data_IF_182336059934
#
_entry.id   IF_182336059934
#
_cell.length_a   1.000
_cell.length_b   1.000
_cell.length_c   1.000
_cell.angle_alpha   90.00
_cell.angle_beta   90.00
_cell.angle_gamma   90.00
#
_symmetry.space_group_name_H-M   'P 1'
#
loop_
_entity.id
_entity.type
_entity.pdbx_description
1 polymer ?
#
# COMPACT_ATOMS: atom_id res chain seq x y z
N UNK A 1 -40.25 -5.27 18.12
CA UNK A 1 -38.94 -6.39 18.42
C UNK A 1 -38.50 -5.80 16.79
N UNK A 2 -37.10 -4.96 17.42
CA UNK A 2 -36.34 -4.17 15.87
C UNK A 2 -36.26 -5.34 14.92
N UNK A 3 -36.03 -4.80 13.79
CA UNK A 3 -34.72 -4.89 12.54
C UNK A 3 -35.38 -3.80 11.11
N UNK A 4 -34.30 -3.09 11.36
CA UNK A 4 -34.39 -1.92 10.39
C UNK A 4 -33.00 -2.72 9.87
N UNK A 5 -33.39 -2.93 8.33
CA UNK A 5 -31.52 -3.58 7.28
C UNK A 5 -32.53 -2.49 6.74
N UNK A 6 -31.81 -0.84 6.60
CA UNK A 6 -31.07 -0.21 6.29
C UNK A 6 -30.00 -0.16 5.15
N UNK A 7 -30.05 -0.90 4.08
CA UNK A 7 -28.92 -0.86 3.20
C UNK A 7 -28.62 0.57 2.46
N UNK A 8 -28.20 1.47 2.54
CA UNK A 8 -27.55 2.51 1.80
C UNK A 8 -26.31 1.73 0.96
N UNK A 9 -26.89 1.63 -0.49
CA UNK A 9 -26.05 1.51 -1.50
C UNK A 9 -25.58 2.95 -1.88
N UNK A 10 -23.83 2.70 -2.13
CA UNK A 10 -23.39 4.05 -2.71
C UNK A 10 -22.81 3.40 -4.02
N UNK A 11 -23.57 4.65 -4.63
CA UNK A 11 -23.28 4.36 -6.27
C UNK A 11 -21.39 4.98 -6.37
N UNK A 12 -20.81 3.98 -6.80
CA UNK A 12 -19.60 4.28 -7.74
C UNK A 12 -19.76 4.88 -8.92
N UNK A 13 -19.74 6.25 -9.23
CA UNK A 13 -19.82 6.42 -10.86
C UNK A 13 -17.90 6.36 -11.33
N UNK A 14 -18.50 5.28 -12.55
CA UNK A 14 -17.62 5.07 -13.29
C UNK A 14 -17.55 5.95 -14.53
N UNK A 15 -16.40 6.89 -14.73
CA UNK A 15 -16.53 7.55 -16.18
C UNK A 15 -15.56 6.83 -17.05
N UNK A 16 -15.72 6.04 -17.78
CA UNK A 16 -15.35 5.76 -19.15
C UNK A 16 -15.26 6.82 -19.95
N UNK A 17 -14.07 7.16 -20.32
CA UNK A 17 -13.18 8.16 -21.38
C UNK A 17 -12.57 7.42 -22.30
N UNK A 18 -13.91 7.15 -23.36
CA UNK A 18 -13.04 6.45 -24.79
C UNK A 18 -12.91 7.72 -25.84
N UNK A 19 -11.57 7.83 -25.94
CA UNK A 19 -11.00 8.39 -26.73
C UNK A 19 -10.59 7.54 -28.49
N UNK A 20 -11.17 7.43 -29.29
CA UNK A 20 -10.89 6.89 -30.34
C UNK A 20 -9.64 6.71 -31.15
N UNK A 21 -9.50 5.86 -31.82
CA UNK A 21 -8.17 5.11 -32.30
C UNK A 21 -8.02 6.61 -33.53
N UNK A 22 -6.74 6.33 -33.90
CA UNK A 22 -6.38 6.83 -35.00
C UNK A 22 -5.45 5.95 -35.29
N UNK A 23 -5.16 4.95 -36.40
CA UNK A 23 -3.70 4.52 -36.68
C UNK A 23 -3.12 5.35 -37.58
N UNK A 24 -1.95 5.75 -37.21
CA UNK A 24 -0.51 4.94 -37.81
C UNK A 24 0.80 5.29 -37.73
N UNK A 25 1.56 4.58 -38.23
CA UNK A 25 3.63 4.55 -38.98
C UNK A 25 4.30 3.91 -37.05
N UNK A 26 4.14 2.47 -37.71
CA UNK A 26 5.46 1.45 -37.31
C UNK A 26 6.80 2.51 -37.88
N UNK A 27 7.22 2.80 -36.90
CA UNK A 27 9.04 3.52 -37.24
C UNK A 27 9.51 2.94 -35.97
N UNK A 28 10.38 1.68 -36.37
CA UNK A 28 11.22 1.53 -35.34
C UNK A 28 12.04 2.38 -34.33
N UNK A 29 11.63 3.15 -33.59
CA UNK A 29 12.63 3.94 -32.56
C UNK A 29 12.65 3.09 -31.26
N UNK A 30 13.79 2.95 -31.17
CA UNK A 30 14.73 2.12 -29.79
C UNK A 30 14.03 2.98 -28.76
N UNK A 31 12.94 2.67 -28.05
CA UNK A 31 12.39 3.26 -26.96
C UNK A 31 12.55 2.32 -26.21
N UNK A 32 13.71 2.83 -25.25
CA UNK A 32 14.36 2.42 -24.29
C UNK A 32 13.46 3.08 -23.02
N UNK A 33 12.79 1.76 -23.01
CA UNK A 33 12.30 1.64 -21.44
C UNK A 33 12.86 2.24 -20.50
N UNK A 34 11.66 3.38 -20.27
CA UNK A 34 12.27 3.67 -18.46
C UNK A 34 11.79 2.63 -17.75
N UNK A 35 12.83 2.11 -17.53
CA UNK A 35 13.16 1.30 -16.34
C UNK A 35 13.03 2.66 -15.32
N UNK A 36 12.29 3.27 -14.48
CA UNK A 36 11.85 3.85 -13.89
C UNK A 36 12.98 3.21 -12.52
N UNK A 37 14.10 3.81 -12.27
CA UNK A 37 15.24 3.23 -11.12
C UNK A 37 14.48 3.31 -9.77
N UNK A 38 14.63 2.29 -8.79
CA UNK A 38 14.07 2.07 -8.20
C UNK A 38 14.06 2.91 -7.12
N UNK A 39 15.61 3.76 -7.31
CA UNK A 39 16.38 4.43 -6.77
C UNK A 39 15.41 5.90 -6.61
N UNK A 40 14.75 6.37 -7.27
CA UNK A 40 13.87 7.47 -7.61
C UNK A 40 12.52 7.36 -6.55
N UNK A 41 12.01 6.20 -6.22
CA UNK A 41 11.01 6.18 -5.10
C UNK A 41 11.15 6.35 -3.52
N UNK A 42 12.71 6.10 -3.76
CA UNK A 42 13.66 6.01 -2.51
C UNK A 42 14.69 7.29 -1.96
N UNK A 43 14.42 8.22 -3.17
CA UNK A 43 15.44 9.20 -2.97
C UNK A 43 14.67 10.34 -2.55
N UNK A 44 14.79 10.64 -1.72
CA UNK A 44 14.96 12.19 -0.62
C UNK A 44 14.85 12.22 0.49
N UNK A 45 15.94 13.13 0.56
CA UNK A 45 15.82 13.22 2.00
C UNK A 45 14.72 14.69 1.97
N UNK A 46 13.72 14.66 2.44
CA UNK A 46 12.25 15.22 2.43
C UNK A 46 11.97 15.22 4.08
N UNK A 47 12.40 16.77 4.29
CA UNK A 47 12.24 16.76 6.08
C UNK A 47 10.74 16.16 6.67
N UNK A 48 9.73 16.08 5.59
CA UNK A 48 8.69 15.35 5.59
C UNK A 48 8.32 13.75 6.06
N UNK A 49 9.38 13.15 5.46
CA UNK A 49 9.65 11.74 5.04
C UNK A 49 10.60 11.76 6.63
N UNK A 50 11.63 12.11 6.70
CA UNK A 50 12.38 11.82 8.05
C UNK A 50 11.58 12.24 9.14
N UNK A 51 10.52 13.23 9.31
CA UNK A 51 9.36 13.65 10.22
C UNK A 51 8.48 12.67 10.73
N UNK A 52 8.04 12.07 9.72
CA UNK A 52 7.25 10.42 9.52
C UNK A 52 8.03 9.44 10.04
N UNK A 53 9.22 9.08 9.42
CA UNK A 53 10.25 8.18 9.93
C UNK A 53 10.17 8.29 11.27
N UNK A 54 10.65 9.78 12.37
CA UNK A 54 10.85 9.65 13.65
C UNK A 54 9.43 9.87 14.81
N UNK A 55 8.17 9.87 14.00
CA UNK A 55 7.26 9.47 15.21
C UNK A 55 6.60 8.23 14.41
N UNK A 56 6.35 7.60 13.19
CA UNK A 56 6.56 6.25 12.84
C UNK A 56 6.94 5.24 12.11
N UNK A 57 7.43 4.00 12.82
CA UNK A 57 8.14 3.38 12.39
C UNK A 57 7.44 2.55 11.85
N UNK A 58 7.18 1.62 10.60
CA UNK A 58 6.79 0.72 9.85
C UNK A 58 7.49 -0.57 9.66
N UNK A 59 7.54 -1.47 9.71
CA UNK A 59 8.52 -2.53 9.77
C UNK A 59 7.47 -3.75 8.98
N UNK A 60 8.01 -4.66 8.00
CA UNK A 60 7.49 -5.32 6.62
C UNK A 60 7.38 -4.30 5.40
N UNK A 61 6.64 -5.17 4.68
CA UNK A 61 5.89 -5.81 4.84
C UNK A 61 6.87 -7.59 5.14
N UNK A 62 6.41 -8.25 6.33
CA UNK A 62 6.41 -9.95 5.83
C UNK A 62 5.20 -10.46 4.84
N UNK A 63 5.40 -11.20 3.86
CA UNK A 63 4.10 -11.68 3.15
C UNK A 63 3.79 -13.55 3.45
N UNK A 64 2.67 -14.02 3.79
CA UNK A 64 2.18 -15.05 3.43
C UNK A 64 1.16 -15.62 3.61
N UNK A 65 1.19 -16.73 2.36
CA UNK A 65 -0.78 -17.35 2.28
C UNK A 65 -0.90 -17.84 3.13
N UNK A 66 -2.17 -18.11 3.26
CA UNK A 66 -3.87 -18.61 4.27
C UNK A 66 -4.65 -19.10 3.17
N UNK A 67 -4.38 -20.38 3.38
CA UNK A 67 -5.55 -20.83 2.63
C UNK A 67 -6.60 -21.29 3.69
N UNK A 68 -7.61 -20.99 3.22
CA UNK A 68 -8.93 -21.63 4.00
C UNK A 68 -9.97 -22.11 2.87
N UNK A 69 -10.06 -23.57 2.94
CA UNK A 69 -10.71 -24.68 1.76
C UNK A 69 -10.62 -24.32 0.55
N UNK A 70 -11.04 -23.47 -0.16
CA UNK A 70 -11.05 -23.02 -1.47
C UNK A 70 -10.53 -22.34 -2.27
N UNK A 71 -10.53 -21.23 -0.82
CA UNK A 71 -10.01 -19.65 -0.74
C UNK A 71 -8.08 -19.62 -0.43
N UNK A 72 -7.09 -18.85 -1.23
CA UNK A 72 -6.25 -18.40 -0.89
C UNK A 72 -6.17 -16.90 -1.07
N UNK A 73 -5.64 -16.63 0.34
CA UNK A 73 -5.38 -15.24 0.39
C UNK A 73 -4.05 -14.99 1.00
N UNK A 74 -3.71 -13.79 0.35
CA UNK A 74 -2.30 -13.09 0.48
C UNK A 74 -2.40 -12.58 1.75
N UNK A 75 -1.67 -12.82 2.61
CA UNK A 75 -1.55 -12.17 4.21
C UNK A 75 -0.45 -10.84 4.03
N UNK A 76 -0.15 -9.63 4.28
CA UNK A 76 0.78 -8.75 4.31
C UNK A 76 0.35 -8.38 6.01
N UNK A 77 1.72 -8.75 6.28
CA UNK A 77 1.79 -8.03 8.08
C UNK A 77 2.70 -7.49 8.34
N UNK A 78 2.48 -6.42 9.01
CA UNK A 78 3.19 -4.65 9.45
C UNK A 78 3.37 -4.72 10.94
N UNK A 79 4.40 -4.72 11.16
CA UNK A 79 4.83 -4.07 12.69
C UNK A 79 4.74 -2.36 12.85
N UNK A 80 4.13 -2.17 13.32
CA UNK A 80 4.07 -0.14 13.20
C UNK A 80 3.99 -0.11 14.83
N UNK A 81 5.31 1.12 14.82
CA UNK A 81 5.67 1.54 16.18
C UNK A 81 5.52 2.99 16.00
N UNK A 82 5.10 3.43 17.25
CA UNK A 82 4.61 4.86 17.22
C UNK A 82 5.62 5.20 18.45
N UNK A 83 6.41 6.34 18.02
CA UNK A 83 7.54 7.09 18.53
C UNK A 83 7.21 8.82 18.91
N UNK A 84 5.76 8.97 18.10
CA UNK A 84 4.94 10.45 18.47
C UNK A 84 4.63 10.70 19.99
N UNK A 85 4.85 11.30 20.38
CA UNK A 85 4.61 12.29 21.73
C UNK A 85 3.06 12.55 21.44
N UNK A 86 2.43 12.87 20.52
CA UNK A 86 1.11 12.74 20.04
C UNK A 86 0.38 11.65 19.58
N UNK A 87 -0.89 11.11 20.47
CA UNK A 87 -1.76 9.97 20.06
C UNK A 87 -1.87 9.88 18.82
N UNK A 88 -1.68 8.88 18.16
CA UNK A 88 -1.76 8.69 16.32
C UNK A 88 -3.08 7.79 16.39
N UNK A 89 -4.15 8.43 15.42
CA UNK A 89 -5.52 7.99 14.86
C UNK A 89 -5.67 6.70 14.08
N UNK A 90 -4.35 7.84 12.72
CA UNK A 90 -4.98 6.80 11.50
C UNK A 90 -3.20 6.91 11.17
N UNK A 91 -2.43 6.12 10.29
CA UNK A 91 -1.17 5.71 9.71
C UNK A 91 -1.52 5.25 8.25
N UNK A 92 -1.18 6.16 6.81
CA UNK A 92 -1.54 5.63 5.80
C UNK A 92 0.10 5.56 4.79
N UNK A 93 -0.15 4.86 4.16
CA UNK A 93 1.08 3.92 3.57
C UNK A 93 0.81 3.61 1.92
N UNK A 94 2.02 3.96 0.96
CA UNK A 94 1.68 2.80 -0.32
C UNK A 94 3.10 1.82 -0.10
N UNK A 95 2.85 0.82 -0.37
CA UNK A 95 3.46 -0.49 -0.83
C UNK A 95 3.68 -0.86 -2.12
N UNK A 96 5.43 -0.89 -2.69
CA UNK A 96 5.28 -1.53 -4.05
C UNK A 96 6.15 -2.74 -3.57
N UNK A 97 5.88 -3.10 -4.70
CA UNK A 97 6.79 -4.52 -4.84
C UNK A 97 7.40 -4.47 -5.83
N UNK A 98 8.24 -5.31 -5.64
CA UNK A 98 9.08 -5.41 -7.10
C UNK A 98 9.92 -6.67 -7.00
N UNK A 99 9.99 -7.15 -8.57
CA UNK A 99 10.59 -8.84 -8.33
C UNK A 99 11.66 -8.09 -9.81
N UNK A 100 13.43 -8.06 -9.43
CA UNK A 100 14.26 -7.69 -10.43
C UNK A 100 14.25 -6.46 -11.02
N UNK A 101 13.58 -5.42 -9.72
CA UNK A 101 13.29 -3.78 -10.82
C UNK A 101 12.24 -3.27 -10.89
N UNK A 102 11.13 -4.35 -11.12
CA UNK A 102 10.03 -4.43 -11.68
C UNK A 102 8.58 -4.49 -11.12
N UNK A 103 7.64 -3.26 -11.08
CA UNK A 103 7.28 -3.44 -10.29
C UNK A 103 5.88 -4.09 -10.44
N UNK A 104 5.45 -5.03 -10.02
CA UNK A 104 5.08 -6.54 -10.13
C UNK A 104 2.96 -6.31 -9.03
N UNK A 105 3.24 -5.91 -8.07
CA UNK A 105 2.07 -5.23 -7.35
C UNK A 105 2.34 -4.06 -6.42
N UNK A 106 1.29 -3.38 -6.35
CA UNK A 106 1.02 -1.93 -5.54
C UNK A 106 0.16 -1.95 -4.75
N UNK A 107 0.20 -1.78 -3.07
CA UNK A 107 -0.74 -1.28 -2.47
C UNK A 107 -1.05 -0.19 -1.53
N UNK A 108 -2.04 0.52 -1.42
CA UNK A 108 -2.23 1.57 -0.65
C UNK A 108 -2.61 0.93 0.96
N UNK A 109 -2.44 1.30 2.21
CA UNK A 109 -3.07 0.57 3.33
C UNK A 109 -3.55 2.41 4.23
N UNK A 110 -4.18 2.01 4.53
CA UNK A 110 -4.98 2.76 5.57
C UNK A 110 -5.15 1.92 6.92
N UNK A 111 -4.31 2.15 8.19
CA UNK A 111 -4.76 1.57 9.43
C UNK A 111 -5.59 2.65 10.62
N UNK A 112 -6.08 2.61 10.98
CA UNK A 112 -7.12 3.48 12.20
C UNK A 112 -7.37 2.72 13.25
N UNK A 113 -6.43 3.79 14.32
CA UNK A 113 -6.63 3.38 16.08
C UNK A 113 -7.61 3.58 16.62
N UNK A 114 -9.19 3.14 17.05
CA UNK A 114 -9.92 4.03 17.55
C UNK A 114 -9.78 4.63 18.50
N UNK A 115 -9.11 4.12 19.72
CA UNK A 115 -8.89 5.13 20.51
C UNK A 115 -7.41 6.11 20.37
N UNK A 116 -6.92 5.72 19.18
CA UNK A 116 -5.67 6.52 19.12
C UNK A 116 -4.33 5.13 19.36
N UNK A 117 -2.56 5.71 18.99
CA UNK A 117 -1.74 4.63 19.27
C UNK A 117 -0.90 5.05 20.22
N UNK A 118 -0.19 5.40 21.83
CA UNK A 118 0.16 5.99 22.21
C UNK A 118 1.86 5.96 21.55
N UNK A 119 2.74 6.61 22.61
CA UNK A 119 3.89 6.80 22.25
C UNK A 119 4.65 5.42 22.94
N UNK A 120 5.46 4.62 22.38
CA UNK A 120 6.67 3.80 22.37
C UNK A 120 5.65 2.35 21.91
N UNK A 121 4.22 2.54 21.91
CA UNK A 121 3.54 1.36 21.66
C UNK A 121 3.82 0.90 20.15
N UNK A 122 3.57 -0.63 20.34
CA UNK A 122 3.99 -1.46 18.96
C UNK A 122 2.20 -2.50 18.83
N UNK A 123 2.35 -2.64 17.32
CA UNK A 123 0.93 -3.63 17.22
C UNK A 123 1.56 -4.07 15.65
N UNK A 124 1.05 -5.05 15.98
CA UNK A 124 1.19 -6.14 14.33
C UNK A 124 -0.26 -6.06 14.14
N UNK A 125 -0.32 -5.57 12.31
CA UNK A 125 -1.80 -5.64 12.01
C UNK A 125 -1.06 -6.69 10.61
N UNK A 126 -2.19 -7.42 10.57
CA UNK A 126 -2.63 -8.84 9.13
C UNK A 126 -3.03 -8.05 8.13
N UNK A 127 -3.21 -7.35 6.96
CA UNK A 127 -3.95 -7.15 5.84
C UNK A 127 -4.18 -8.33 5.12
N UNK A 128 -5.16 -8.77 4.61
CA UNK A 128 -5.63 -10.35 4.30
C UNK A 128 -6.44 -9.38 2.70
N UNK A 129 -6.25 -10.19 1.69
CA UNK A 129 -6.74 -10.08 0.44
C UNK A 129 -6.29 -11.39 -0.44
N UNK A 130 -7.96 -11.60 -1.20
CA UNK A 130 -8.01 -12.65 -2.12
C UNK A 130 -6.87 -12.97 -2.90
N UNK A 131 -5.75 -13.43 -3.31
CA UNK A 131 -5.01 -13.90 -4.04
C UNK A 131 -4.95 -13.17 -5.75
N UNK A 132 -6.32 -13.46 -6.15
CA UNK A 132 -7.40 -13.17 -7.18
C UNK A 132 -6.77 -11.29 -7.29
N UNK A 133 -6.62 -11.00 -6.18
CA UNK A 133 -6.70 -9.29 -6.04
C UNK A 133 -4.84 -8.86 -7.07
N UNK A 134 -4.07 -9.43 -7.06
CA UNK A 134 -2.91 -10.04 -7.81
C UNK A 134 -3.40 -10.12 -9.08
N UNK A 135 -2.50 -8.93 -9.76
CA UNK A 135 -3.04 -9.72 -11.53
C UNK A 135 -2.39 -11.00 -12.14
N UNK A 136 -3.10 -12.20 -12.82
CA UNK A 136 -2.73 -13.27 -12.65
C UNK A 136 -1.36 -13.82 -13.18
N UNK A 137 -1.02 -12.89 -14.08
CA UNK A 137 0.73 -12.71 -14.43
C UNK A 137 1.59 -12.63 -13.30
N UNK A 138 1.32 -11.75 -12.27
CA UNK A 138 2.20 -11.63 -11.03
C UNK A 138 1.51 -12.39 -10.26
N UNK A 139 0.75 -13.48 -10.01
CA UNK A 139 0.58 -14.18 -8.77
C UNK A 139 1.44 -15.15 -8.39
N UNK A 140 2.26 -15.37 -9.38
CA UNK A 140 3.14 -16.87 -9.43
C UNK A 140 4.31 -16.32 -8.19
N UNK A 141 4.55 -15.30 -8.58
CA UNK A 141 5.39 -14.22 -7.54
C UNK A 141 5.38 -14.59 -6.04
N UNK A 142 3.65 -14.56 -5.62
CA UNK A 142 3.43 -14.69 -4.08
C UNK A 142 3.32 -16.01 -4.07
N UNK A 143 2.74 -16.78 -4.77
CA UNK A 143 2.63 -18.45 -4.52
C UNK A 143 3.08 -19.43 -3.74
N UNK A 144 4.53 -19.00 -3.62
CA UNK A 144 5.59 -19.40 -2.43
C UNK A 144 6.13 -17.99 -1.82
N UNK A 145 6.73 -18.22 -0.76
CA UNK A 145 7.61 -17.37 -0.54
C UNK A 145 8.87 -17.08 -1.24
N UNK A 146 9.53 -16.28 -1.47
CA UNK A 146 10.72 -15.60 -2.50
C UNK A 146 11.45 -14.44 -2.35
N UNK A 147 12.38 -14.99 -1.74
CA UNK A 147 13.49 -13.82 -1.17
C UNK A 147 13.54 -12.56 -2.04
N UNK A 148 13.27 -12.96 -3.72
CA UNK A 148 13.87 -11.65 -4.99
C UNK A 148 12.83 -10.89 -4.83
N UNK A 149 11.41 -10.54 -3.98
CA UNK A 149 10.29 -10.33 -3.87
C UNK A 149 11.24 -8.87 -2.73
N UNK A 150 11.01 -7.92 -3.34
CA UNK A 150 11.27 -6.64 -2.50
C UNK A 150 10.33 -5.60 -2.24
N UNK A 151 10.31 -5.33 -1.14
CA UNK A 151 8.75 -4.32 -0.67
C UNK A 151 9.34 -2.84 -0.58
N UNK A 152 9.03 -1.66 -1.22
CA UNK A 152 9.39 -0.68 -1.01
C UNK A 152 8.25 0.19 -0.29
N UNK A 153 8.28 0.82 0.85
CA UNK A 153 7.23 1.20 1.96
C UNK A 153 7.35 2.97 1.48
N UNK A 154 6.22 3.54 1.38
CA UNK A 154 6.29 5.13 0.85
C UNK A 154 5.25 5.70 1.66
N UNK A 155 5.55 6.32 3.08
CA UNK A 155 4.92 6.70 4.07
C UNK A 155 4.24 8.01 3.49
N UNK A 156 2.77 8.11 3.20
CA UNK A 156 2.11 8.91 3.10
C UNK A 156 1.59 9.65 4.00
N UNK A 157 0.76 9.66 4.88
CA UNK A 157 0.30 10.40 6.47
C UNK A 157 0.30 9.80 7.84
N UNK A 158 0.54 11.27 8.48
CA UNK A 158 -0.09 10.72 10.21
C UNK A 158 -1.46 11.54 10.38
N UNK A 159 -2.23 10.94 10.75
CA UNK A 159 -3.82 11.41 11.52
C UNK A 159 -3.75 11.13 13.31
N UNK A 160 -3.51 12.47 14.00
CA UNK A 160 -3.60 12.35 15.46
C UNK A 160 -4.64 12.71 16.00
N UNK A 161 -5.16 12.15 17.18
CA UNK A 161 -6.80 12.27 17.74
C UNK A 161 -6.73 13.76 18.00
N UNK A 162 -5.49 14.86 18.47
CA UNK A 162 -6.07 16.04 18.20
C UNK A 162 -6.54 16.83 16.78
N UNK A 163 -6.47 15.92 15.92
CA UNK A 163 -7.02 16.77 14.29
C UNK A 163 -5.80 17.26 13.86
N UNK A 164 -4.87 17.09 14.39
CA UNK A 164 -3.34 17.42 13.60
C UNK A 164 -3.01 16.69 12.50
N UNK A 165 -2.62 16.53 11.39
CA UNK A 165 -2.05 16.12 10.19
C UNK A 165 -0.63 16.13 10.00
N UNK A 166 0.45 14.86 9.84
CA UNK A 166 1.57 15.06 8.71
C UNK A 166 1.16 14.49 7.83
N UNK A 167 1.75 14.93 6.30
CA UNK A 167 1.54 14.59 4.92
C UNK A 167 3.13 14.59 4.49
N UNK A 168 3.35 13.20 4.00
CA UNK A 168 4.36 13.69 3.05
C UNK A 168 4.31 13.31 1.71
N UNK A 169 4.74 14.46 1.02
CA UNK A 169 4.23 14.82 -0.56
C UNK A 169 4.97 13.71 -1.37
N UNK A 170 4.73 13.18 -2.52
CA UNK A 170 5.61 12.91 -3.85
C UNK A 170 5.97 13.66 -4.47
#
# INVERSE_FOLDING_TARGET
MNVFLKYGSIFVAVTALIIGSNSLNINASNSTEHVNNIGSYTSQNSPLLNEFNSRVHLQGPEYFLATDQEDTNLVLRYQININSQKPVHSVEWLTLYTYQGHIIFNKEFQIVFNSGMDQHQTRSVDFVFPIESVSRNNRIFFLSPNPEIEAITLPQSIQYLDGGRLEVPY
#
